data_IF_976574108061
#
_entry.id   IF_976574108061
#
_cell.length_a   1.000
_cell.length_b   1.000
_cell.length_c   1.000
_cell.angle_alpha   90.00
_cell.angle_beta   90.00
_cell.angle_gamma   90.00
#
_symmetry.space_group_name_H-M   'P 1'
#
loop_
_entity.id
_entity.type
_entity.pdbx_description
1 polymer ?
#
# COMPACT_ATOMS: atom_id res chain seq x y z
N UNK A 1 15.70 -24.14 12.29
CA UNK A 1 15.35 -23.96 11.04
C UNK A 1 14.02 -23.03 10.91
N UNK A 2 14.15 -22.24 9.92
CA UNK A 2 12.94 -21.11 9.96
C UNK A 2 11.73 -21.83 9.20
N UNK A 3 10.42 -21.59 9.96
CA UNK A 3 9.32 -22.35 9.01
C UNK A 3 9.19 -21.90 7.50
N UNK A 4 8.94 -22.85 7.22
CA UNK A 4 8.66 -22.61 5.32
C UNK A 4 7.23 -21.08 5.24
N UNK A 5 7.78 -20.77 4.66
CA UNK A 5 6.86 -18.81 4.08
C UNK A 5 5.06 -19.43 3.92
N UNK A 6 4.65 -20.76 3.99
CA UNK A 6 3.47 -20.83 4.19
C UNK A 6 3.04 -20.52 5.70
N UNK A 7 3.56 -20.36 6.49
CA UNK A 7 3.17 -20.42 7.77
C UNK A 7 3.23 -19.24 8.39
N UNK A 8 3.61 -18.22 7.50
CA UNK A 8 3.44 -17.11 8.11
C UNK A 8 2.36 -16.63 8.33
N UNK A 9 2.45 -15.43 9.49
CA UNK A 9 1.32 -15.42 10.86
C UNK A 9 0.54 -14.09 9.23
N UNK A 10 -1.13 -14.31 9.46
CA UNK A 10 -1.56 -12.96 9.11
C UNK A 10 -1.74 -12.00 9.85
N UNK A 11 -2.31 -10.44 9.14
CA UNK A 11 -2.11 -9.50 9.56
C UNK A 11 -3.43 -9.42 10.94
N UNK A 12 -2.99 -8.84 12.24
CA UNK A 12 -3.94 -8.23 12.90
C UNK A 12 -4.40 -7.20 13.23
N UNK A 13 -5.34 -6.45 12.56
CA UNK A 13 -5.29 -4.96 12.40
C UNK A 13 -5.90 -5.19 13.75
N UNK A 14 -6.01 -3.70 14.16
CA UNK A 14 -6.46 -3.74 15.54
C UNK A 14 -7.87 -2.79 15.59
N UNK A 15 -8.77 -3.94 16.16
CA UNK A 15 -10.32 -3.58 15.97
C UNK A 15 -10.71 -2.40 16.53
N UNK A 16 -11.60 -1.95 15.68
CA UNK A 16 -11.76 0.07 16.33
C UNK A 16 -12.80 -0.43 17.61
N UNK A 17 -12.87 -0.22 18.81
CA UNK A 17 -13.48 -0.29 20.13
C UNK A 17 -14.88 1.06 19.79
N UNK A 18 -15.52 0.56 20.85
CA UNK A 18 -16.90 0.78 20.76
C UNK A 18 -17.09 2.58 20.70
N UNK A 19 -16.58 3.08 21.47
CA UNK A 19 -16.19 4.39 21.86
C UNK A 19 -15.83 5.52 20.61
N UNK A 20 -14.16 4.51 19.97
CA UNK A 20 -13.72 5.46 18.48
C UNK A 20 -15.00 5.65 17.59
N UNK A 21 -15.75 4.15 17.74
CA UNK A 21 -16.68 4.24 17.05
C UNK A 21 -17.69 5.66 16.64
N UNK A 22 -18.35 5.19 17.95
CA UNK A 22 -19.53 6.75 18.17
C UNK A 22 -18.60 8.11 18.16
N UNK A 23 -17.27 8.28 18.63
CA UNK A 23 -16.42 9.41 18.33
C UNK A 23 -16.59 9.83 17.13
N UNK A 24 -16.45 8.91 15.73
CA UNK A 24 -16.26 9.20 14.42
C UNK A 24 -17.50 9.06 14.24
N UNK A 25 -18.40 8.57 14.29
CA UNK A 25 -19.99 9.03 13.82
C UNK A 25 -20.29 10.75 14.27
N UNK A 26 -20.28 10.75 15.45
CA UNK A 26 -20.75 12.33 16.48
C UNK A 26 -19.71 13.07 14.90
N UNK A 27 -18.60 13.26 15.00
CA UNK A 27 -17.54 13.87 13.74
C UNK A 27 -18.08 14.34 12.47
N UNK A 28 -18.87 12.89 11.98
CA UNK A 28 -19.13 12.49 10.07
C UNK A 28 -20.60 13.54 10.63
N UNK A 29 -21.30 13.04 11.54
CA UNK A 29 -22.74 14.14 11.80
C UNK A 29 -22.66 15.43 11.51
N UNK A 30 -21.63 15.80 12.44
CA UNK A 30 -21.29 17.35 12.02
C UNK A 30 -20.65 18.10 10.98
N UNK A 31 -19.75 17.23 10.54
CA UNK A 31 -19.15 17.57 8.96
C UNK A 31 -20.38 17.45 8.37
N UNK A 32 -21.30 16.77 8.13
CA UNK A 32 -22.91 16.36 7.33
C UNK A 32 -23.58 17.64 7.34
N UNK A 33 -23.55 17.75 9.06
CA UNK A 33 -24.51 18.81 9.26
C UNK A 33 -24.29 20.74 8.51
N UNK A 34 -22.57 20.84 8.90
CA UNK A 34 -22.06 22.10 8.37
C UNK A 34 -22.16 22.08 6.61
N UNK A 35 -21.81 20.36 5.83
CA UNK A 35 -22.46 20.29 4.43
C UNK A 35 -23.56 21.07 4.05
N UNK A 36 -24.84 20.25 4.80
CA UNK A 36 -26.03 20.52 4.31
C UNK A 36 -26.63 22.16 4.76
N UNK A 37 -25.91 23.35 5.72
CA UNK A 37 -26.23 24.29 5.97
C UNK A 37 -25.54 24.83 4.61
N UNK A 38 -23.89 24.77 4.08
CA UNK A 38 -23.37 25.50 3.44
C UNK A 38 -23.90 25.20 1.68
N UNK A 39 -24.45 23.89 1.76
CA UNK A 39 -25.79 23.59 0.47
C UNK A 39 -26.84 24.53 0.21
N UNK A 40 -27.50 24.95 1.98
CA UNK A 40 -28.65 25.57 1.52
C UNK A 40 -28.38 27.40 2.17
N UNK A 41 -27.04 27.81 1.94
CA UNK A 41 -26.75 29.16 2.42
C UNK A 41 -25.93 29.29 0.55
N UNK A 42 -25.35 28.44 -0.28
CA UNK A 42 -24.45 28.53 -1.14
C UNK A 42 -24.60 27.40 -2.29
N UNK A 43 -26.02 27.38 -2.63
CA UNK A 43 -26.37 25.89 -3.40
C UNK A 43 -25.15 25.99 -4.71
N UNK A 44 -24.92 27.21 -5.43
CA UNK A 44 -24.11 27.09 -6.97
C UNK A 44 -22.97 26.75 -6.56
N UNK A 45 -22.16 27.44 -5.91
CA UNK A 45 -21.05 27.50 -5.36
C UNK A 45 -20.44 26.23 -4.74
N UNK A 46 -21.57 25.62 -3.96
CA UNK A 46 -20.70 23.90 -3.37
C UNK A 46 -21.30 23.34 -5.17
N UNK A 47 -22.07 23.33 -5.34
CA UNK A 47 -22.77 22.36 -6.40
C UNK A 47 -21.53 22.40 -7.33
N UNK A 48 -20.60 23.78 -8.14
CA UNK A 48 -19.42 23.67 -8.62
C UNK A 48 -18.37 23.00 -8.55
N UNK A 49 -18.02 23.78 -6.82
CA UNK A 49 -16.98 22.46 -6.42
C UNK A 49 -17.27 20.91 -6.42
N UNK A 50 -18.40 20.40 -6.13
CA UNK A 50 -18.45 19.33 -6.28
C UNK A 50 -18.33 18.87 -7.77
N UNK A 51 -18.89 19.58 -8.99
CA UNK A 51 -18.54 19.00 -9.94
C UNK A 51 -17.65 19.24 -10.43
N UNK A 52 -16.94 20.06 -10.18
CA UNK A 52 -14.70 20.27 -10.41
C UNK A 52 -14.52 19.01 -9.49
N UNK A 53 -14.78 18.43 -8.41
CA UNK A 53 -14.03 17.48 -7.46
C UNK A 53 -14.85 15.91 -8.58
N UNK A 54 -15.52 15.60 -8.90
CA UNK A 54 -16.06 14.76 -9.58
C UNK A 54 -15.52 14.57 -11.04
N UNK A 55 -15.20 15.89 -11.51
CA UNK A 55 -15.30 16.07 -13.11
C UNK A 55 -13.45 15.45 -12.81
N UNK A 56 -12.52 16.17 -11.82
CA UNK A 56 -11.25 15.74 -11.65
C UNK A 56 -11.02 14.22 -11.05
N UNK A 57 -11.78 14.02 -10.72
CA UNK A 57 -11.80 12.32 -9.87
C UNK A 57 -11.77 11.26 -11.50
N UNK A 58 -13.13 11.67 -11.96
CA UNK A 58 -13.51 11.08 -13.24
C UNK A 58 -11.93 11.04 -14.47
N UNK A 59 -11.79 12.35 -14.19
CA UNK A 59 -10.16 12.44 -15.39
C UNK A 59 -8.84 11.17 -14.46
N UNK A 60 -8.70 11.73 -13.82
CA UNK A 60 -7.51 11.04 -12.64
C UNK A 60 -7.62 9.36 -12.72
N UNK A 61 -8.80 8.91 -12.28
CA UNK A 61 -9.50 7.27 -12.77
C UNK A 61 -9.03 6.81 -14.33
N UNK A 62 -9.66 7.89 -15.11
CA UNK A 62 -9.22 7.41 -16.56
C UNK A 62 -8.09 7.03 -17.00
N UNK A 63 -7.00 8.19 -16.42
CA UNK A 63 -5.72 8.40 -16.58
C UNK A 63 -5.24 6.84 -15.51
N UNK A 64 -5.21 6.27 -14.62
CA UNK A 64 -4.90 5.69 -13.87
C UNK A 64 -5.03 4.42 -14.83
N UNK A 65 -6.44 3.71 -15.25
CA UNK A 65 -6.90 3.12 -15.70
C UNK A 65 -6.03 2.38 -17.08
N UNK A 66 -5.95 3.78 -17.67
CA UNK A 66 -5.06 3.60 -18.81
C UNK A 66 -3.75 3.39 -18.51
N UNK A 67 -2.98 4.06 -17.79
CA UNK A 67 -1.62 3.30 -17.12
C UNK A 67 -1.47 1.83 -16.99
N UNK A 68 -2.17 1.42 -15.84
CA UNK A 68 -2.20 0.36 -15.72
C UNK A 68 -2.65 -0.76 -16.75
N UNK A 69 -3.52 -0.81 -17.78
CA UNK A 69 -3.70 -1.19 -19.11
C UNK A 69 -2.27 -1.44 -19.82
N UNK A 70 -2.10 -0.31 -19.57
CA UNK A 70 -0.39 -0.59 -20.62
C UNK A 70 0.61 -0.83 -19.87
N UNK A 71 0.36 -0.87 -18.66
CA UNK A 71 1.14 -1.90 -17.91
C UNK A 71 1.19 -3.75 -17.90
N UNK A 72 -0.20 -3.47 -18.15
CA UNK A 72 -0.90 -5.18 -17.86
C UNK A 72 -0.52 -5.86 -19.57
N UNK A 73 -0.55 -4.89 -20.60
CA UNK A 73 -0.46 -5.12 -21.76
C UNK A 73 1.36 -5.49 -22.06
N UNK A 74 2.50 -4.46 -21.52
CA UNK A 74 3.71 -5.10 -21.70
C UNK A 74 4.17 -6.23 -21.09
N UNK A 75 3.21 -6.61 -20.28
CA UNK A 75 3.99 -8.00 -19.04
C UNK A 75 2.94 -8.74 -18.89
N UNK A 76 1.77 -9.16 -20.29
CA UNK A 76 0.87 -9.80 -20.28
C UNK A 76 1.64 -11.20 -20.27
N UNK A 77 2.46 -11.59 -20.32
CA UNK A 77 3.50 -13.37 -20.37
C UNK A 77 3.88 -13.53 -19.43
N UNK A 78 4.09 -11.97 -18.22
CA UNK A 78 5.07 -12.39 -16.75
C UNK A 78 4.06 -13.13 -16.26
N UNK A 79 4.73 -14.01 -15.11
CA UNK A 79 4.00 -14.39 -13.87
C UNK A 79 5.14 -14.03 -12.85
N UNK A 80 4.16 -14.49 -11.65
CA UNK A 80 4.73 -15.00 -10.25
C UNK A 80 6.34 -15.14 -10.09
N UNK A 81 6.34 -16.41 -10.83
CA UNK A 81 7.95 -16.48 -11.44
C UNK A 81 9.03 -16.08 -11.73
N UNK A 82 8.35 -15.21 -12.54
CA UNK A 82 10.08 -13.90 -13.21
C UNK A 82 10.00 -12.94 -12.14
N UNK A 83 9.09 -12.73 -10.76
CA UNK A 83 9.37 -12.06 -10.29
C UNK A 83 10.13 -12.95 -8.83
N UNK A 84 9.73 -13.93 -8.27
CA UNK A 84 10.33 -14.70 -7.60
C UNK A 84 11.88 -14.76 -8.05
N UNK A 85 12.08 -15.00 -9.34
CA UNK A 85 13.70 -15.59 -9.99
C UNK A 85 14.22 -14.20 -10.00
N UNK A 86 13.62 -13.22 -10.12
CA UNK A 86 14.61 -11.51 -10.19
C UNK A 86 15.31 -11.20 -8.66
N UNK A 87 14.95 -12.13 -7.90
CA UNK A 87 15.98 -12.10 -6.66
C UNK A 87 16.49 -13.22 -6.04
N UNK A 88 17.54 -12.54 -5.64
CA UNK A 88 18.74 -13.53 -5.19
C UNK A 88 18.23 -14.16 -4.00
N UNK A 89 17.11 -15.31 -3.46
CA UNK A 89 16.36 -15.91 -2.47
C UNK A 89 17.26 -16.84 -1.28
N UNK A 90 19.07 -16.23 -1.86
CA UNK A 90 20.31 -16.61 -1.46
C UNK A 90 20.25 -16.02 -0.44
N UNK A 91 20.36 -14.82 -0.58
CA UNK A 91 20.82 -13.56 0.27
C UNK A 91 19.75 -12.56 0.91
N UNK A 92 18.51 -12.95 0.78
CA UNK A 92 17.27 -12.38 0.93
C UNK A 92 16.51 -12.94 1.85
N UNK A 93 15.78 -12.55 2.95
CA UNK A 93 15.13 -13.46 3.94
C UNK A 93 13.52 -13.79 2.67
N UNK A 94 13.44 -14.75 2.44
CA UNK A 94 12.33 -15.26 1.92
C UNK A 94 10.75 -14.75 2.34
N UNK A 95 11.08 -15.02 3.64
CA UNK A 95 9.48 -14.27 4.34
C UNK A 95 9.34 -12.97 3.78
N UNK A 96 10.28 -11.97 3.73
CA UNK A 96 10.64 -10.64 3.50
C UNK A 96 10.11 -10.97 1.54
N UNK A 97 10.78 -11.44 0.97
CA UNK A 97 10.15 -11.24 -0.41
C UNK A 97 8.56 -11.89 -0.35
N UNK A 98 8.22 -12.83 0.26
CA UNK A 98 6.62 -13.30 0.16
C UNK A 98 5.58 -12.02 0.74
N UNK A 99 6.30 -11.26 1.82
CA UNK A 99 5.32 -10.23 2.55
C UNK A 99 5.25 -9.32 1.61
N UNK A 100 6.15 -8.63 1.02
CA UNK A 100 6.43 -7.92 -0.07
C UNK A 100 5.22 -7.83 -1.16
N UNK A 101 5.35 -9.14 -2.10
CA UNK A 101 4.69 -9.71 -2.50
C UNK A 101 3.48 -9.44 -2.71
N UNK A 102 2.98 -9.75 -1.52
CA UNK A 102 1.34 -10.08 -1.35
C UNK A 102 0.72 -9.26 -0.72
N UNK A 103 1.60 -8.08 0.18
CA UNK A 103 1.16 -6.67 0.19
C UNK A 103 0.86 -6.11 -0.65
N UNK A 104 1.69 -5.77 -1.40
CA UNK A 104 1.93 -5.24 -2.53
C UNK A 104 0.32 -5.58 -3.80
N UNK A 105 0.35 -7.19 -3.94
CA UNK A 105 -0.50 -7.38 -4.51
C UNK A 105 -2.61 -7.39 -3.71
N UNK A 106 -1.99 -7.63 -2.65
CA UNK A 106 -3.36 -7.20 -1.57
C UNK A 106 -4.14 -5.72 -2.14
N UNK A 107 -2.88 -4.48 -2.20
CA UNK A 107 -2.80 -3.20 -2.30
C UNK A 107 -3.53 -2.77 -3.84
N UNK A 108 -2.95 -3.81 -4.81
CA UNK A 108 -3.35 -3.66 -5.92
C UNK A 108 -4.59 -4.66 -6.49
N UNK A 109 -4.70 -5.32 -6.27
CA UNK A 109 -5.94 -5.97 -6.24
C UNK A 109 -7.11 -5.60 -7.26
N UNK A 110 -7.78 -4.39 -6.46
CA UNK A 110 -8.68 -3.16 -6.83
C UNK A 110 -8.19 -3.24 -8.52
N UNK A 111 -7.26 -2.68 -9.48
CA UNK A 111 -6.73 -3.13 -10.87
C UNK A 111 -6.54 -4.88 -11.23
N UNK A 112 -6.25 -5.39 -11.07
CA UNK A 112 -6.29 -7.23 -10.70
C UNK A 112 -5.72 -7.82 -9.93
N UNK A 113 -6.71 -9.14 -9.64
CA UNK A 113 -6.28 -9.94 -8.80
C UNK A 113 -4.58 -10.45 -8.40
N UNK A 114 -4.78 -10.73 -9.77
CA UNK A 114 -2.84 -11.05 -10.11
C UNK A 114 -2.14 -10.10 -10.84
N UNK A 115 -1.41 -9.21 -10.25
CA UNK A 115 -0.60 -8.10 -11.01
C UNK A 115 0.72 -8.43 -11.41
N UNK A 116 1.19 -8.22 -12.56
CA UNK A 116 2.55 -8.88 -13.15
C UNK A 116 3.85 -7.99 -12.47
N UNK A 117 3.94 -7.99 -11.31
CA UNK A 117 4.97 -7.03 -10.42
C UNK A 117 5.98 -7.21 -10.98
N UNK A 118 7.27 -6.24 -11.13
CA UNK A 118 8.57 -6.63 -11.15
C UNK A 118 9.61 -5.61 -9.98
N UNK A 119 10.92 -6.18 -9.85
CA UNK A 119 11.60 -5.58 -8.58
C UNK A 119 12.09 -4.19 -8.81
N UNK A 120 12.10 -3.96 -10.13
CA UNK A 120 12.32 -2.70 -10.64
C UNK A 120 11.40 -2.00 -10.89
N UNK A 121 9.66 -1.86 -10.44
CA UNK A 121 9.18 -1.50 -10.71
C UNK A 121 9.02 -0.18 -8.99
N UNK A 122 8.99 1.11 -9.78
CA UNK A 122 9.03 2.02 -9.05
C UNK A 122 7.63 2.50 -8.31
N UNK A 123 7.44 2.41 -6.70
CA UNK A 123 6.57 2.27 -6.35
C UNK A 123 5.36 3.46 -6.45
N UNK A 124 6.20 5.02 -6.44
CA UNK A 124 4.60 5.83 -7.05
C UNK A 124 5.15 6.21 -8.62
N UNK A 125 5.97 6.16 -8.93
CA UNK A 125 5.70 5.89 -10.55
C UNK A 125 4.82 5.02 -11.45
N UNK A 126 5.46 3.69 -11.01
CA UNK A 126 4.75 2.68 -11.84
C UNK A 126 3.32 1.87 -11.00
N UNK A 127 3.85 2.00 -9.46
CA UNK A 127 2.70 1.32 -9.42
C UNK A 127 1.95 2.48 -8.50
N UNK A 128 2.00 4.01 -8.54
CA UNK A 128 1.04 4.44 -7.93
C UNK A 128 0.73 4.85 -6.42
N UNK A 129 1.49 3.74 -6.00
CA UNK A 129 1.62 3.44 -4.33
C UNK A 129 1.85 5.15 -3.92
N UNK A 130 1.08 5.68 -3.12
CA UNK A 130 1.19 7.39 -2.07
C UNK A 130 2.16 7.00 -1.19
N UNK A 131 2.82 7.59 -1.07
CA UNK A 131 3.55 7.92 0.95
C UNK A 131 2.97 7.60 2.13
N UNK A 132 1.88 7.77 1.53
CA UNK A 132 0.85 7.73 3.27
C UNK A 132 0.88 5.87 2.98
N UNK A 133 0.27 5.49 1.79
CA UNK A 133 -0.58 4.16 1.59
C UNK A 133 0.80 3.47 2.32
N UNK A 134 1.78 3.77 1.67
CA UNK A 134 3.40 3.11 1.83
C UNK A 134 3.82 2.39 3.48
N UNK A 135 3.48 4.20 3.68
CA UNK A 135 4.57 4.20 5.24
C UNK A 135 3.07 3.74 6.26
N UNK A 136 1.97 4.17 6.62
CA UNK A 136 0.89 3.95 6.99
C UNK A 136 0.00 2.28 7.00
N UNK A 137 0.05 1.56 5.95
CA UNK A 137 -0.42 0.49 5.56
C UNK A 137 0.55 -0.54 5.45
N UNK A 138 1.45 -0.43 4.03
CA UNK A 138 2.15 -1.41 3.68
C UNK A 138 3.29 -1.88 4.42
N UNK A 139 3.99 -0.55 5.10
CA UNK A 139 5.16 -0.64 5.61
C UNK A 139 4.86 -1.46 6.94
N UNK A 140 4.04 -1.26 7.96
CA UNK A 140 3.66 -2.04 9.20
C UNK A 140 3.09 -3.11 9.09
N UNK A 141 2.22 -3.54 7.97
CA UNK A 141 1.74 -4.74 7.60
C UNK A 141 2.95 -5.85 7.02
N UNK A 142 3.81 -5.37 6.57
CA UNK A 142 4.94 -6.35 6.23
C UNK A 142 5.78 -5.99 7.58
N UNK A 143 6.63 -5.52 8.33
CA UNK A 143 6.94 -5.17 9.22
C UNK A 143 6.37 -6.31 9.73
N UNK A 144 5.18 -6.22 10.87
CA UNK A 144 4.47 -7.73 10.87
C UNK A 144 4.72 -8.82 10.72
N UNK A 145 4.03 -9.24 9.57
CA UNK A 145 4.31 -10.65 8.84
C UNK A 145 5.53 -11.22 8.87
N UNK A 146 6.69 -10.17 8.68
CA UNK A 146 7.93 -10.20 8.79
C UNK A 146 8.97 -10.51 10.20
N UNK A 147 7.96 -9.81 10.90
CA UNK A 147 8.67 -9.69 12.66
C UNK A 147 10.26 -8.97 12.51
N UNK A 148 9.88 -7.85 11.71
CA UNK A 148 10.67 -6.53 11.60
C UNK A 148 10.60 -5.34 12.59
N UNK A 149 11.76 -5.35 12.76
CA UNK A 149 11.10 -3.85 13.75
C UNK A 149 11.80 -2.91 13.07
N UNK A 150 10.31 -1.69 13.26
CA UNK A 150 10.57 -0.24 12.58
C UNK A 150 10.77 0.76 13.91
N UNK A 151 11.23 0.44 14.76
CA UNK A 151 11.91 1.76 16.23
C UNK A 151 12.97 2.18 15.88
N UNK A 152 13.97 1.72 14.75
CA UNK A 152 15.11 2.12 14.19
C UNK A 152 15.10 2.30 13.07
N UNK A 153 14.64 2.78 11.98
CA UNK A 153 14.25 2.64 10.80
C UNK A 153 15.54 3.46 10.27
N UNK A 154 16.00 4.89 10.80
CA UNK A 154 16.81 5.98 10.78
C UNK A 154 18.23 5.08 10.21
N UNK A 155 18.79 3.83 10.84
CA UNK A 155 19.65 3.49 10.96
C UNK A 155 20.14 2.40 9.91
N UNK A 156 18.48 2.09 8.95
CA UNK A 156 18.48 1.41 7.85
C UNK A 156 19.03 2.12 6.47
N UNK A 157 20.18 1.30 5.89
CA UNK A 157 21.60 2.09 4.92
C UNK A 157 20.07 2.65 3.44
N UNK A 158 19.23 1.99 3.53
CA UNK A 158 17.75 2.38 2.70
C UNK A 158 16.55 3.21 3.24
N UNK A 159 16.47 4.05 4.38
CA UNK A 159 15.84 4.58 4.89
C UNK A 159 15.99 5.92 3.97
N UNK A 160 14.59 6.44 3.81
CA UNK A 160 14.35 7.43 2.74
C UNK A 160 15.02 7.39 0.97
N UNK A 161 15.26 6.30 1.00
CA UNK A 161 16.05 5.71 -0.49
C UNK A 161 15.18 5.05 -1.11
N UNK A 162 13.82 4.41 -0.81
CA UNK A 162 13.36 3.45 -1.28
C UNK A 162 12.46 4.00 -2.11
N UNK A 163 12.74 3.41 -3.42
CA UNK A 163 11.75 4.00 -4.38
C UNK A 163 11.29 2.69 -5.10
N UNK A 164 11.99 1.60 -5.15
CA UNK A 164 11.49 0.42 -6.59
C UNK A 164 10.89 -0.92 -5.14
N UNK A 165 10.19 -1.50 -5.69
CA UNK A 165 9.66 -2.45 -5.04
C UNK A 165 11.21 -3.72 -4.80
N UNK A 166 12.06 -3.98 -5.20
CA UNK A 166 13.61 -3.78 -4.92
C UNK A 166 14.23 -3.21 -3.93
N UNK A 167 14.21 -1.91 -3.69
CA UNK A 167 14.45 -1.54 -2.17
C UNK A 167 13.73 -1.46 -1.44
N UNK A 168 12.10 -1.91 -1.38
CA UNK A 168 11.68 -2.07 -0.58
C UNK A 168 11.69 -3.40 0.53
N UNK A 169 12.02 -4.23 -0.59
CA UNK A 169 12.93 -5.87 -0.43
C UNK A 169 14.62 -5.96 0.43
N UNK A 170 14.80 -5.07 0.17
CA UNK A 170 15.94 -4.57 0.69
C UNK A 170 16.03 -4.35 1.62
N UNK A 171 15.06 -3.55 1.84
CA UNK A 171 14.74 -2.42 3.44
C UNK A 171 14.42 -3.01 4.48
N UNK A 172 13.61 -3.86 4.23
CA UNK A 172 12.63 -5.06 5.07
C UNK A 172 14.34 -5.85 5.34
N UNK A 173 14.59 -6.44 4.35
CA UNK A 173 15.58 -7.34 4.65
C UNK A 173 17.22 -6.74 5.78
N UNK A 174 17.22 -5.60 5.47
CA UNK A 174 18.42 -4.92 6.63
C UNK A 174 17.53 -4.58 7.78
N UNK A 175 16.49 -4.76 7.97
CA UNK A 175 15.62 -4.34 9.09
C UNK A 175 16.37 -5.06 10.26
N UNK A 176 16.36 -4.98 11.46
CA UNK A 176 16.44 -5.93 12.24
C UNK A 176 15.31 -6.28 12.77
N UNK A 177 15.41 -7.71 13.28
CA UNK A 177 14.20 -8.42 14.09
C UNK A 177 13.69 -8.18 15.48
N UNK A 178 12.69 -8.26 15.73
CA UNK A 178 12.07 -8.31 17.03
C UNK A 178 12.96 -8.77 17.61
N UNK A 179 13.82 -8.45 18.96
CA UNK A 179 14.18 -9.29 20.14
C UNK A 179 13.19 -10.86 20.10
N UNK A 180 12.94 -11.42 20.06
CA UNK A 180 12.13 -12.36 20.65
C UNK A 180 12.47 -12.94 22.00
N UNK A 181 11.82 -12.02 23.42
CA UNK A 181 12.06 -12.46 24.90
C UNK A 181 11.94 -13.95 25.12
#
# INVERSE_FOLDING_TARGET
MKPASRHMPRIKKPSATLASRWLGYLLLAGLAGGFLWALWAHPVVVGALVALAMGGEAVSRAREKKHFARLLQTRSEESICHFARSIDCRDVDTWVVRAVYEELQACLAHHRAQFPLRVTDRLGADLQIDGDELDLSLVPDIAQRTGRDLSSTQANPFFGKVTTVGDLVNFFNAQPRWAVA
#
